data_IF_625457485192
#
_entry.id   IF_625457485192
#
_cell.length_a   1.000
_cell.length_b   1.000
_cell.length_c   1.000
_cell.angle_alpha   90.00
_cell.angle_beta   90.00
_cell.angle_gamma   90.00
#
_symmetry.space_group_name_H-M   'P 1'
#
loop_
_entity.id
_entity.type
_entity.pdbx_description
1 polymer ?
#
# COMPACT_ATOMS: atom_id res chain seq x y z
N UNK A 1 12.42 -6.82 -7.62
CA UNK A 1 11.63 -7.41 -6.75
C UNK A 1 10.90 -8.57 -8.00
N UNK A 2 10.76 -9.60 -6.77
CA UNK A 2 9.69 -10.72 -7.43
C UNK A 2 8.87 -10.55 -6.30
N UNK A 3 7.57 -10.38 -7.15
CA UNK A 3 6.15 -9.75 -5.86
C UNK A 3 5.12 -11.31 -5.91
N UNK A 4 5.83 -11.77 -6.76
CA UNK A 4 5.36 -13.67 -6.50
C UNK A 4 5.54 -14.34 -5.16
N UNK A 5 6.88 -13.71 -4.54
CA UNK A 5 7.49 -14.21 -3.21
C UNK A 5 7.44 -13.37 -2.20
N UNK A 6 6.58 -13.81 -1.05
CA UNK A 6 6.61 -13.35 0.15
C UNK A 6 7.43 -12.73 0.85
N UNK A 7 7.55 -11.76 1.28
CA UNK A 7 8.68 -11.12 1.46
C UNK A 7 8.70 -9.79 2.50
N UNK A 8 9.28 -9.67 3.72
CA UNK A 8 9.00 -7.79 4.09
C UNK A 8 9.84 -6.79 3.15
N UNK A 9 10.53 -6.79 2.67
CA UNK A 9 11.28 -5.93 1.68
C UNK A 9 9.91 -5.56 0.52
N UNK A 10 8.97 -6.68 -0.08
CA UNK A 10 8.45 -6.90 -1.03
C UNK A 10 6.70 -6.15 -0.41
N UNK A 11 6.48 -6.07 0.59
CA UNK A 11 5.24 -5.62 1.73
C UNK A 11 5.72 -4.33 1.55
N UNK A 12 7.21 -3.79 2.38
CA UNK A 12 7.41 -2.34 2.18
C UNK A 12 7.34 -1.28 0.71
N UNK A 13 7.94 -2.18 -0.24
CA UNK A 13 8.31 -1.96 -1.64
C UNK A 13 6.41 -1.64 -2.08
N UNK A 14 5.68 -2.48 -1.52
CA UNK A 14 4.19 -2.45 -2.57
C UNK A 14 3.75 -1.16 -1.39
N UNK A 15 3.68 -1.09 -0.04
CA UNK A 15 3.57 0.55 0.62
C UNK A 15 4.30 1.73 0.24
N UNK A 16 5.09 1.66 0.15
CA UNK A 16 6.22 3.12 -0.47
C UNK A 16 5.28 3.26 -1.99
N UNK A 17 5.15 2.54 -2.96
CA UNK A 17 4.86 2.75 -4.08
C UNK A 17 3.05 3.15 -4.42
N UNK A 18 2.23 2.39 -3.19
CA UNK A 18 0.76 3.09 -3.25
C UNK A 18 0.79 4.65 -2.29
N UNK A 19 1.81 4.71 -1.31
CA UNK A 19 1.74 6.04 -0.78
C UNK A 19 2.49 6.79 -2.17
N UNK A 20 3.11 6.66 -2.96
CA UNK A 20 4.08 7.44 -4.09
C UNK A 20 2.77 7.89 -4.40
N UNK A 21 1.94 6.79 -5.39
CA UNK A 21 0.74 7.00 -6.09
C UNK A 21 -0.11 7.80 -5.85
N UNK A 22 -0.88 7.84 -4.23
CA UNK A 22 -1.73 8.42 -3.29
C UNK A 22 -1.07 9.98 -3.45
N UNK A 23 0.04 10.27 -3.44
CA UNK A 23 0.63 11.62 -2.88
C UNK A 23 0.65 11.78 -1.48
N UNK A 24 0.86 10.99 -0.78
CA UNK A 24 0.33 11.12 0.23
C UNK A 24 1.71 11.64 1.69
N UNK A 25 1.64 12.69 1.89
CA UNK A 25 2.91 13.41 2.82
C UNK A 25 3.29 12.55 3.93
N UNK A 26 4.28 12.79 4.47
CA UNK A 26 5.62 11.93 5.61
C UNK A 26 4.94 12.16 6.76
N UNK A 27 3.20 11.72 6.95
CA UNK A 27 2.93 11.55 7.93
C UNK A 27 3.34 10.11 8.74
N UNK A 28 3.94 9.92 10.17
CA UNK A 28 4.64 8.53 10.74
C UNK A 28 3.21 7.55 10.84
N UNK A 29 1.80 8.29 10.12
CA UNK A 29 0.74 6.64 10.37
C UNK A 29 0.95 5.69 9.04
N UNK A 30 2.16 5.71 7.93
CA UNK A 30 2.22 5.37 6.60
C UNK A 30 3.32 4.89 6.68
N UNK A 31 4.22 4.56 7.95
CA UNK A 31 5.53 3.77 7.86
C UNK A 31 5.90 2.43 7.36
N UNK A 32 6.07 2.40 6.00
CA UNK A 32 6.33 0.62 5.61
C UNK A 32 6.51 -0.59 6.14
N UNK A 33 7.27 -0.20 7.30
CA UNK A 33 7.38 -1.08 7.96
C UNK A 33 6.93 -1.66 9.27
N UNK A 34 5.69 -0.84 9.64
CA UNK A 34 4.73 -0.72 10.64
C UNK A 34 3.55 -2.44 9.38
N UNK A 35 3.84 -2.07 8.52
CA UNK A 35 3.13 -3.55 8.21
C UNK A 35 3.34 -5.02 7.65
N UNK A 36 2.88 -5.78 8.11
CA UNK A 36 3.63 -7.14 8.49
C UNK A 36 3.32 -8.44 7.31
N UNK A 37 4.17 -9.04 7.14
CA UNK A 37 4.02 -10.16 5.96
C UNK A 37 2.75 -10.95 6.10
N UNK A 38 2.17 -11.04 7.15
CA UNK A 38 0.73 -11.77 7.57
C UNK A 38 -0.20 -11.20 6.19
N UNK A 39 -0.11 -9.91 6.01
CA UNK A 39 -1.14 -8.97 5.45
C UNK A 39 -0.79 -9.27 3.60
N UNK A 40 0.60 -10.05 3.33
CA UNK A 40 0.81 -9.91 1.99
C UNK A 40 0.03 -9.90 0.91
N UNK A 41 -0.83 -11.08 1.38
CA UNK A 41 -2.30 -10.57 0.00
C UNK A 41 -3.03 -9.50 -0.12
N UNK A 42 -3.58 -9.47 0.88
CA UNK A 42 -4.09 -8.28 1.02
C UNK A 42 -3.54 -7.02 0.50
N UNK A 43 -2.24 -6.60 1.28
CA UNK A 43 -1.51 -5.21 0.48
C UNK A 43 -1.11 -5.68 -0.84
N UNK A 44 -0.85 -6.71 -1.53
CA UNK A 44 -0.89 -7.15 -2.93
C UNK A 44 -1.96 -6.71 -4.10
N UNK A 45 -3.55 -7.32 -3.42
CA UNK A 45 -4.41 -6.87 -4.13
C UNK A 45 -4.54 -5.08 -4.11
N UNK A 46 -4.52 -4.50 -3.01
CA UNK A 46 -4.74 -3.12 -3.11
C UNK A 46 -3.38 -2.73 -3.70
N UNK A 47 -1.82 -2.99 -3.89
CA UNK A 47 -1.23 -2.76 -4.61
C UNK A 47 -1.74 -2.74 -6.42
N UNK A 48 -2.07 -3.99 -6.71
CA UNK A 48 -2.97 -3.94 -8.23
C UNK A 48 -3.74 -3.05 -8.73
N UNK A 49 -4.60 -3.27 -7.83
CA UNK A 49 -5.46 -2.03 -8.07
C UNK A 49 -5.37 -0.66 -7.92
N UNK A 50 -4.56 -0.10 -7.22
CA UNK A 50 -4.02 1.17 -7.21
C UNK A 50 -2.79 1.34 -8.36
N UNK A 51 -1.89 0.84 -8.63
CA UNK A 51 -1.38 0.87 -9.81
C UNK A 51 -1.36 0.69 -11.04
N UNK A 52 -3.07 -0.14 -11.10
CA UNK A 52 -3.43 -0.34 -12.67
C UNK A 52 -4.41 0.93 -12.91
N UNK A 53 -4.33 2.06 -12.22
CA UNK A 53 -5.18 3.09 -12.51
C UNK A 53 -4.46 4.26 -13.01
N UNK A 54 -4.51 4.93 -13.76
CA UNK A 54 -3.95 6.11 -14.17
C UNK A 54 -3.39 7.13 -13.31
N UNK A 55 -5.05 7.41 -12.99
CA UNK A 55 -5.79 8.65 -11.94
C UNK A 55 -5.97 8.16 -11.16
N UNK A 56 -6.18 8.75 -9.91
CA UNK A 56 -7.22 7.74 -8.93
C UNK A 56 -7.62 9.44 -8.72
N UNK A 57 -9.80 9.37 -8.34
CA UNK A 57 -10.20 10.51 -7.80
C UNK A 57 -10.23 10.55 -6.26
N UNK A 58 -10.57 11.74 -5.73
CA UNK A 58 -10.58 12.44 -4.47
C UNK A 58 -10.68 11.23 -3.82
N UNK A 59 -12.32 10.20 -3.35
CA UNK A 59 -13.09 9.25 -3.01
C UNK A 59 -12.04 8.28 -3.11
N UNK A 60 -11.66 7.73 -4.26
CA UNK A 60 -11.11 6.49 -3.78
C UNK A 60 -9.58 7.07 -3.19
N UNK A 61 -8.82 8.14 -3.73
CA UNK A 61 -7.46 8.55 -2.43
C UNK A 61 -7.86 7.78 -1.09
N UNK A 62 -9.40 8.74 -0.63
CA UNK A 62 -9.73 8.56 0.52
C UNK A 62 -9.89 6.83 0.95
N UNK A 63 -10.89 6.33 0.40
CA UNK A 63 -11.10 4.45 0.48
C UNK A 63 -9.83 4.00 0.89
N UNK A 64 -8.69 4.48 -0.13
CA UNK A 64 -7.47 3.30 -0.41
C UNK A 64 -6.89 3.58 1.27
N UNK A 65 -6.72 5.25 1.58
CA UNK A 65 -5.91 5.36 2.82
C UNK A 65 -6.51 4.70 3.86
N UNK A 66 -7.71 4.81 3.88
CA UNK A 66 -8.69 3.95 5.15
C UNK A 66 -8.14 2.47 5.47
N UNK A 67 -8.21 1.90 4.28
CA UNK A 67 -8.36 0.60 3.82
C UNK A 67 -6.71 -0.01 4.44
N UNK A 68 -5.52 0.84 3.94
CA UNK A 68 -4.18 1.08 4.36
C UNK A 68 -4.02 1.25 5.92
N UNK A 69 -5.29 2.02 6.68
CA UNK A 69 -5.39 1.72 7.98
C UNK A 69 -5.68 0.94 8.35
N UNK A 70 -6.43 -0.10 8.29
CA UNK A 70 -6.74 -1.22 9.20
C UNK A 70 -5.63 -2.40 8.81
N UNK A 71 -4.95 -2.43 7.28
CA UNK A 71 -3.85 -3.65 6.70
C UNK A 71 -2.63 -3.24 7.87
N UNK A 72 -2.54 -2.20 8.94
CA UNK A 72 -1.20 -1.55 9.29
C UNK A 72 -0.92 -2.60 10.65
N UNK A 73 -1.62 -3.71 11.19
CA UNK A 73 -2.05 -4.40 12.04
C UNK A 73 -0.93 -5.89 11.90
#
# INVERSE_FOLDING_TARGET
MDLSQKSQDNVEYMIEAIKTKLRMATGAAMNASAFHIDRYDDILDVYEVVMGKERLSISEVEAIAKELGQLRS
#
